data_IF_094999097944
#
_entry.id   IF_094999097944
#
_cell.length_a   1.000
_cell.length_b   1.000
_cell.length_c   1.000
_cell.angle_alpha   90.00
_cell.angle_beta   90.00
_cell.angle_gamma   90.00
#
_symmetry.space_group_name_H-M   'P 1'
#
loop_
_entity.id
_entity.type
_entity.pdbx_description
1 polymer ?
#
# COMPACT_ATOMS: atom_id res chain seq x y z
N UNK A 1 6.74 -4.60 3.74
CA UNK A 1 6.21 -3.29 4.78
C UNK A 1 6.34 -2.36 4.48
N UNK A 2 5.39 -1.07 4.67
CA UNK A 2 5.45 -0.15 4.26
C UNK A 2 5.55 0.55 5.56
N UNK A 3 6.17 1.34 5.97
CA UNK A 3 6.14 2.28 7.16
C UNK A 3 6.39 3.96 7.14
N UNK A 4 5.77 4.54 8.16
CA UNK A 4 5.45 5.54 8.37
C UNK A 4 5.09 6.28 9.92
N UNK A 5 5.96 7.77 9.91
CA UNK A 5 5.62 8.18 11.06
C UNK A 5 4.51 8.95 10.96
N UNK A 6 3.75 9.00 12.28
CA UNK A 6 3.12 10.12 13.25
C UNK A 6 3.32 11.00 13.79
N UNK A 7 3.94 12.49 13.49
CA UNK A 7 4.85 13.35 14.03
C UNK A 7 4.20 13.46 15.68
N UNK A 8 2.46 13.66 15.34
CA UNK A 8 2.13 14.25 16.42
C UNK A 8 1.49 13.51 17.70
N UNK A 9 1.97 12.33 17.49
CA UNK A 9 1.78 11.23 18.24
C UNK A 9 3.39 10.78 18.40
N UNK A 10 4.60 11.06 17.87
CA UNK A 10 5.49 10.67 18.00
C UNK A 10 5.61 8.78 18.00
N UNK A 11 5.09 8.54 16.89
CA UNK A 11 4.94 6.90 16.77
C UNK A 11 5.33 6.52 15.15
N UNK A 12 6.37 5.25 15.13
CA UNK A 12 5.93 4.77 14.19
C UNK A 12 5.00 3.73 13.71
N UNK A 13 4.87 4.08 12.54
CA UNK A 13 3.82 2.91 12.33
C UNK A 13 4.27 2.21 10.84
N UNK A 14 4.05 0.85 11.22
CA UNK A 14 4.14 -0.48 10.14
C UNK A 14 2.79 -0.91 9.23
N UNK A 15 2.85 -0.72 8.24
CA UNK A 15 1.96 -1.44 7.47
C UNK A 15 2.54 -2.62 6.24
N UNK A 16 1.25 -3.95 6.31
CA UNK A 16 1.91 -4.59 5.05
C UNK A 16 0.21 -5.08 4.58
N UNK A 17 0.58 -5.09 3.03
CA UNK A 17 -0.86 -5.85 2.71
C UNK A 17 -0.34 -7.23 2.24
N UNK A 18 -1.57 -7.98 3.32
CA UNK A 18 -1.75 -9.62 2.90
C UNK A 18 -2.68 -9.76 1.54
N UNK A 19 -2.20 -10.60 0.82
CA UNK A 19 -2.70 -10.71 -0.19
C UNK A 19 -3.11 -12.12 -0.97
N UNK A 20 -4.45 -12.10 -1.42
CA UNK A 20 -4.96 -13.29 -2.30
C UNK A 20 -4.10 -13.78 -3.18
N UNK A 21 -4.69 -15.13 -3.16
CA UNK A 21 -3.65 -15.83 -4.18
C UNK A 21 -3.95 -15.14 -6.13
N UNK A 22 -4.87 -14.60 -6.38
CA UNK A 22 -4.66 -13.54 -7.51
C UNK A 22 -4.06 -12.37 -7.11
N UNK A 23 -3.61 -11.78 -6.04
CA UNK A 23 -2.30 -10.52 -5.81
C UNK A 23 -3.84 -9.76 -5.74
N UNK A 24 -4.89 -10.00 -5.11
CA UNK A 24 -6.18 -8.53 -4.77
C UNK A 24 -5.69 -8.65 -3.26
N UNK A 25 -5.58 -7.35 -2.62
CA UNK A 25 -5.46 -7.22 -1.28
C UNK A 25 -6.82 -7.51 -0.07
N UNK A 26 -6.40 -8.29 0.36
CA UNK A 26 -7.63 -9.32 1.34
C UNK A 26 -7.33 -8.44 2.80
N UNK A 27 -6.32 -7.97 3.09
CA UNK A 27 -6.30 -7.24 4.03
C UNK A 27 -4.81 -6.09 4.58
N UNK A 28 -6.12 -5.13 5.48
CA UNK A 28 -3.93 -4.47 5.43
C UNK A 28 -3.98 -4.91 6.93
N UNK A 29 -2.82 -5.19 7.33
CA UNK A 29 -2.06 -5.50 8.49
C UNK A 29 -1.60 -3.84 9.15
N UNK A 30 -1.45 -3.61 10.20
CA UNK A 30 -1.12 -2.40 10.65
C UNK A 30 -0.53 -2.33 11.96
N UNK A 31 0.25 -1.98 12.52
CA UNK A 31 0.76 -2.20 14.11
C UNK A 31 1.92 -0.53 13.98
N UNK A 32 1.42 -0.29 14.95
CA UNK A 32 2.58 1.39 15.42
C UNK A 32 2.95 0.83 17.02
N UNK A 33 3.57 1.69 17.27
CA UNK A 33 4.84 1.75 18.30
C UNK A 33 4.79 3.50 18.56
N UNK A 34 5.02 3.44 20.02
CA UNK A 34 5.23 4.74 20.90
C UNK A 34 6.04 4.32 22.13
N UNK A 35 6.71 4.96 22.74
CA UNK A 35 7.44 5.02 24.09
C UNK A 35 6.31 4.75 25.14
N UNK A 36 4.87 5.36 24.78
CA UNK A 36 4.15 4.77 26.27
C UNK A 36 3.48 3.50 26.09
N UNK A 37 3.23 3.21 24.82
CA UNK A 37 2.28 1.72 24.40
C UNK A 37 3.07 0.70 23.94
N UNK A 38 4.23 0.98 23.83
CA UNK A 38 5.32 -0.19 22.87
C UNK A 38 4.57 -0.49 21.52
N UNK A 39 4.70 -1.85 21.31
CA UNK A 39 4.26 -2.12 20.21
C UNK A 39 2.41 -2.28 20.06
N UNK A 40 1.32 -2.13 19.57
CA UNK A 40 0.15 -2.18 19.14
C UNK A 40 -0.52 -2.79 17.81
N UNK A 41 -1.17 -3.87 17.74
CA UNK A 41 -1.85 -3.38 16.50
C UNK A 41 -3.12 -3.15 16.16
N UNK A 42 -3.50 -2.09 15.30
CA UNK A 42 -4.87 -1.84 15.25
C UNK A 42 -5.07 -1.10 14.04
N UNK A 43 -6.15 -1.80 12.72
CA UNK A 43 -7.27 -1.66 12.05
C UNK A 43 -8.01 -0.15 12.18
N UNK A 44 -8.40 0.20 13.57
CA UNK A 44 -8.76 1.58 13.46
C UNK A 44 -7.91 2.61 12.69
N UNK A 45 -6.34 2.50 13.46
CA UNK A 45 -5.32 3.14 12.67
C UNK A 45 -4.85 3.11 11.52
N UNK A 46 -5.04 1.61 10.91
CA UNK A 46 -4.92 1.93 9.53
C UNK A 46 -6.48 2.30 8.99
N UNK A 47 -7.50 2.86 9.29
CA UNK A 47 -8.26 3.06 8.57
C UNK A 47 -8.63 4.55 9.10
N UNK A 48 -7.95 5.27 9.71
CA UNK A 48 -7.39 6.18 10.07
C UNK A 48 -6.74 7.21 9.07
N UNK A 49 -5.48 6.53 8.69
CA UNK A 49 -4.13 6.80 7.77
C UNK A 49 -4.96 6.74 6.37
N UNK A 50 -5.60 6.06 6.00
CA UNK A 50 -6.30 5.76 4.70
C UNK A 50 -7.47 7.37 4.49
N UNK A 51 -7.90 7.79 5.73
CA UNK A 51 -9.07 8.62 5.57
C UNK A 51 -8.38 10.13 5.08
N UNK A 52 -7.21 9.80 6.30
CA UNK A 52 -6.52 11.40 6.95
C UNK A 52 -5.11 11.06 6.61
N UNK A 53 -4.80 10.66 5.41
CA UNK A 53 -3.30 10.78 4.90
C UNK A 53 -2.10 11.38 5.48
N UNK A 54 -2.58 13.09 5.49
CA UNK A 54 -1.72 14.00 6.32
C UNK A 54 -1.29 13.53 7.48
N UNK A 55 -2.40 12.79 8.42
CA UNK A 55 -1.63 12.15 9.68
C UNK A 55 -0.11 11.64 9.92
N UNK A 56 0.36 11.20 8.34
CA UNK A 56 1.22 10.09 8.73
C UNK A 56 2.36 10.51 7.64
N UNK A 57 3.78 9.93 7.48
CA UNK A 57 4.41 10.90 6.38
C UNK A 57 5.01 9.58 6.25
N UNK A 58 5.10 8.75 4.99
CA UNK A 58 5.95 7.74 4.48
C UNK A 58 7.62 8.39 4.58
N UNK A 59 7.69 7.03 4.83
CA UNK A 59 9.65 6.90 5.42
C UNK A 59 9.95 5.29 5.14
N UNK A 60 11.20 5.27 4.51
CA UNK A 60 12.07 4.18 4.42
C UNK A 60 12.33 3.57 5.29
N UNK A 61 12.70 1.99 5.65
CA UNK A 61 12.99 1.44 6.72
C UNK A 61 14.26 1.64 7.96
N UNK A 62 14.97 2.94 7.28
CA UNK A 62 16.75 3.20 7.45
C UNK A 62 15.48 4.17 8.65
N UNK A 63 15.13 4.69 7.35
CA UNK A 63 14.75 6.77 8.75
C UNK A 63 14.03 6.01 9.49
N UNK A 64 12.61 5.13 9.39
CA UNK A 64 11.99 4.61 10.41
C UNK A 64 12.94 3.50 11.98
N UNK A 65 14.04 3.34 11.08
CA UNK A 65 15.39 3.11 12.24
C UNK A 65 16.05 4.16 12.81
N UNK A 66 15.99 4.71 12.50
CA UNK A 66 16.77 6.21 13.24
C UNK A 66 16.14 6.81 14.13
N UNK A 67 14.52 6.75 14.09
CA UNK A 67 13.39 7.40 14.57
C UNK A 67 12.69 6.01 15.88
N UNK A 68 13.54 5.10 15.79
CA UNK A 68 13.30 4.27 16.60
C UNK A 68 14.04 4.43 17.64
N UNK A 69 13.66 4.12 19.20
CA UNK A 69 14.63 4.27 20.67
C UNK A 69 16.06 3.62 20.70
N UNK A 70 15.67 2.77 19.15
CA UNK A 70 16.84 1.01 19.69
C UNK A 70 17.13 0.70 18.55
N UNK A 71 17.58 -0.47 18.14
CA UNK A 71 16.89 -1.33 17.11
C UNK A 71 16.27 -2.07 16.38
N UNK A 72 15.39 -1.45 15.08
CA UNK A 72 14.34 -1.55 14.96
C UNK A 72 14.00 -3.27 14.75
N UNK A 73 12.91 -3.67 14.99
CA UNK A 73 13.15 -4.79 15.11
C UNK A 73 12.83 -6.02 13.41
N UNK A 74 13.30 -7.17 13.46
CA UNK A 74 13.16 -7.46 12.15
C UNK A 74 12.13 -7.42 11.45
N UNK A 75 11.67 -7.80 9.52
CA UNK A 75 10.29 -7.60 9.33
C UNK A 75 9.56 -8.31 9.68
N UNK A 76 10.27 -9.79 10.29
CA UNK A 76 9.62 -11.14 10.43
C UNK A 76 9.00 -10.86 11.94
N UNK A 77 10.01 -10.27 12.58
CA UNK A 77 9.25 -10.28 14.53
C UNK A 77 8.29 -9.15 14.14
N UNK A 78 8.21 -8.13 13.36
CA UNK A 78 7.53 -7.18 13.23
C UNK A 78 5.95 -7.35 12.65
N UNK A 79 5.79 -8.78 11.96
CA UNK A 79 4.80 -9.12 11.51
C UNK A 79 4.49 -10.08 12.53
N UNK A 80 4.96 -10.27 13.51
CA UNK A 80 4.26 -11.00 15.04
C UNK A 80 3.24 -10.33 15.61
N UNK A 81 3.52 -8.84 15.43
CA UNK A 81 2.34 -7.68 16.07
C UNK A 81 1.42 -7.49 15.25
N UNK A 82 0.98 -8.19 13.95
CA UNK A 82 -0.03 -8.19 13.16
C UNK A 82 -1.32 -8.84 14.05
N UNK A 83 -1.88 -8.46 14.60
CA UNK A 83 -3.08 -9.15 15.26
C UNK A 83 -4.63 -8.56 14.80
N UNK A 84 -4.80 -7.23 14.56
CA UNK A 84 -5.91 -6.52 14.37
C UNK A 84 -5.58 -5.96 13.24
N UNK A 85 -5.90 -7.23 12.36
CA UNK A 85 -6.21 -6.97 10.57
C UNK A 85 -6.87 -5.93 10.04
N UNK A 86 -7.16 -5.14 9.25
CA UNK A 86 -8.24 -4.54 8.53
C UNK A 86 -8.24 -5.22 7.10
N UNK A 87 -9.99 -6.06 7.14
CA UNK A 87 -10.19 -6.53 6.14
C UNK A 87 -10.63 -5.36 5.06
N UNK A 88 -10.16 -5.75 3.88
CA UNK A 88 -10.43 -5.00 2.62
C UNK A 88 -11.38 -5.65 1.50
N UNK A 89 -11.98 -5.22 1.09
CA UNK A 89 -13.30 -5.86 0.05
C UNK A 89 -12.70 -6.09 -0.83
N UNK A 90 -12.82 -7.35 -0.94
CA UNK A 90 -12.48 -8.43 -2.57
C UNK A 90 -13.65 -8.11 -2.90
N UNK A 91 -14.13 -7.42 -4.06
CA UNK A 91 -15.32 -7.73 -4.73
C UNK A 91 -14.78 -8.76 -6.29
N UNK A 92 -15.04 -9.97 -6.61
CA UNK A 92 -14.81 -10.73 -7.78
C UNK A 92 -15.13 -9.65 -8.71
N UNK A 93 -13.65 -9.72 -10.08
CA UNK A 93 -13.93 -8.43 -10.68
C UNK A 93 -14.95 -8.71 -11.29
N UNK A 94 -15.52 -7.55 -12.25
CA UNK A 94 -16.53 -7.15 -13.15
C UNK A 94 -15.91 -7.94 -14.59
N UNK A 95 -15.90 -9.04 -14.92
CA UNK A 95 -15.60 -9.29 -16.12
C UNK A 95 -16.35 -8.80 -17.21
N UNK A 96 -16.48 -7.79 -17.92
CA UNK A 96 -17.30 -7.67 -19.53
C UNK A 96 -16.76 -8.29 -20.20
N UNK A 97 -15.79 -8.72 -20.03
CA UNK A 97 -15.47 -9.66 -21.47
C UNK A 97 -14.42 -10.38 -21.00
N UNK A 98 -14.61 -11.93 -21.04
CA UNK A 98 -13.93 -12.97 -21.15
C UNK A 98 -12.40 -12.57 -21.07
N UNK A 99 -12.04 -12.29 -22.17
CA UNK A 99 -10.52 -12.47 -23.08
C UNK A 99 -9.63 -11.02 -22.61
N UNK A 100 -10.40 -10.02 -22.11
CA UNK A 100 -9.94 -8.71 -21.28
C UNK A 100 -8.91 -9.08 -20.82
N UNK A 101 -7.61 -8.36 -20.80
CA UNK A 101 -6.32 -8.57 -20.06
C UNK A 101 -6.56 -8.36 -18.45
N UNK A 102 -6.13 -8.83 -17.59
CA UNK A 102 -6.29 -8.56 -16.40
C UNK A 102 -5.37 -7.34 -16.50
N UNK A 103 -6.90 -6.53 -15.35
CA UNK A 103 -6.35 -4.76 -14.65
C UNK A 103 -6.09 -5.05 -13.58
N UNK A 104 -5.03 -4.74 -13.12
CA UNK A 104 -4.91 -4.90 -11.36
C UNK A 104 -4.65 -2.86 -10.85
N UNK A 105 -5.51 -2.77 -10.40
CA UNK A 105 -5.85 -1.37 -9.77
C UNK A 105 -5.36 -1.26 -8.59
N UNK A 106 -3.97 -0.42 -7.94
CA UNK A 106 -3.61 0.01 -6.79
C UNK A 106 -4.32 1.82 -6.61
N UNK A 107 -5.08 1.75 -5.79
CA UNK A 107 -5.92 3.23 -4.86
C UNK A 107 -4.79 3.38 -4.15
N UNK A 108 -4.17 4.39 -4.00
CA UNK A 108 -3.25 5.60 -3.28
C UNK A 108 -4.62 7.13 -2.48
N UNK A 109 -4.23 7.12 -1.41
CA UNK A 109 -4.86 8.35 -0.70
C UNK A 109 -3.45 9.43 -0.44
N UNK A 110 -3.99 10.53 -0.54
CA UNK A 110 -2.75 11.37 -0.54
C UNK A 110 -2.59 12.70 -1.72
N UNK A 111 -1.79 13.62 -1.38
CA UNK A 111 -1.78 14.82 -2.19
C UNK A 111 -0.18 15.60 -2.57
N UNK A 112 0.11 15.00 -3.60
CA UNK A 112 1.52 15.11 -4.07
C UNK A 112 1.58 16.32 -4.96
N UNK A 113 2.28 17.45 -4.55
CA UNK A 113 2.90 18.11 -5.28
C UNK A 113 4.26 17.59 -6.85
N UNK A 114 3.01 17.21 -7.91
CA UNK A 114 3.40 16.16 -9.10
C UNK A 114 3.53 14.94 -8.93
N UNK A 115 2.96 14.91 -10.51
CA UNK A 115 2.01 12.70 -10.72
C UNK A 115 3.91 11.97 -10.93
N UNK A 116 3.88 11.41 -9.78
CA UNK A 116 4.53 10.27 -10.01
C UNK A 116 4.91 9.37 -11.18
N UNK A 117 6.15 9.70 -11.49
CA UNK A 117 6.59 8.63 -13.17
C UNK A 117 6.51 7.08 -12.49
N UNK A 118 5.43 6.10 -13.17
CA UNK A 118 5.66 4.87 -12.80
C UNK A 118 5.22 4.57 -14.08
N UNK A 119 6.47 3.59 -14.63
CA UNK A 119 6.27 2.87 -15.94
C UNK A 119 6.17 1.75 -15.67
N UNK A 120 5.41 0.66 -16.62
CA UNK A 120 5.19 -0.53 -17.28
C UNK A 120 6.62 -0.85 -17.83
N UNK A 121 6.75 -2.35 -17.93
CA UNK A 121 7.46 -2.97 -19.04
C UNK A 121 6.90 -3.35 -20.04
N UNK A 122 7.06 -4.61 -20.93
CA UNK A 122 6.92 -5.05 -22.12
C UNK A 122 5.88 -5.79 -21.87
N UNK A 123 5.62 -6.62 -20.83
CA UNK A 123 4.77 -7.64 -20.17
C UNK A 123 3.16 -6.68 -19.41
N UNK A 124 3.68 -5.31 -18.74
CA UNK A 124 2.84 -4.81 -18.05
C UNK A 124 2.48 -2.94 -18.55
N UNK A 125 1.51 -3.10 -18.88
CA UNK A 125 1.67 -1.28 -18.69
C UNK A 125 0.87 -1.01 -17.33
N UNK A 126 1.48 0.59 -17.46
CA UNK A 126 0.93 1.53 -16.64
C UNK A 126 0.24 2.19 -16.82
N UNK A 127 -0.86 2.82 -15.86
CA UNK A 127 -1.98 3.97 -16.12
C UNK A 127 -2.02 4.78 -15.13
N UNK A 128 -1.50 5.80 -14.69
CA UNK A 128 -1.57 6.46 -13.75
C UNK A 128 -2.98 7.57 -13.68
N UNK A 129 -3.81 7.82 -12.96
CA UNK A 129 -4.95 8.57 -12.89
C UNK A 129 -5.05 9.55 -11.71
N UNK A 130 -5.49 10.68 -11.47
CA UNK A 130 -6.36 11.03 -10.45
C UNK A 130 -7.45 11.27 -10.45
N UNK A 131 -8.11 10.78 -9.16
CA UNK A 131 -9.41 10.81 -8.60
C UNK A 131 -9.38 11.64 -8.28
N UNK A 132 -9.96 13.29 -8.72
CA UNK A 132 -10.05 14.25 -7.83
C UNK A 132 -11.24 14.56 -7.26
N UNK A 133 -12.15 13.99 -7.12
CA UNK A 133 -13.07 13.77 -6.48
C UNK A 133 -12.89 13.35 -5.01
N UNK A 134 -12.34 12.66 -4.95
CA UNK A 134 -11.62 11.43 -3.68
C UNK A 134 -9.97 12.03 -3.21
N UNK A 135 -9.53 13.21 -3.52
CA UNK A 135 -8.30 13.63 -3.47
C UNK A 135 -7.19 12.15 -3.15
N UNK A 136 -7.69 10.99 -4.35
CA UNK A 136 -7.16 9.76 -4.47
C UNK A 136 -6.53 9.40 -5.84
N UNK A 137 -5.77 8.68 -6.16
CA UNK A 137 -4.95 8.49 -6.87
C UNK A 137 -4.75 6.54 -7.25
N UNK A 138 -5.36 6.71 -8.65
CA UNK A 138 -5.33 5.06 -8.90
C UNK A 138 -4.31 4.74 -10.12
N UNK A 139 -3.46 4.00 -9.71
CA UNK A 139 -2.45 2.96 -10.68
C UNK A 139 -3.45 1.87 -11.29
N UNK A 140 -3.13 1.69 -12.34
CA UNK A 140 -4.04 0.66 -13.49
C UNK A 140 -2.68 -0.06 -13.80
N UNK A 141 -2.80 -1.58 -13.67
CA UNK A 141 -1.46 -2.42 -14.11
C UNK A 141 -1.80 -3.20 -15.10
N UNK A 142 -1.83 -3.32 -16.33
CA UNK A 142 -2.85 -3.99 -17.49
C UNK A 142 -1.88 -5.52 -17.91
N UNK A 143 -2.24 -6.67 -17.23
CA UNK A 143 -0.87 -7.33 -17.85
C UNK A 143 -1.27 -7.92 -19.48
N UNK A 144 -0.44 -7.35 -20.44
CA UNK A 144 -0.25 -7.51 -21.93
C UNK A 144 -0.57 -8.80 -22.32
N UNK A 145 -0.03 -9.63 -21.63
CA UNK A 145 -0.13 -11.10 -22.23
C UNK A 145 -0.37 -12.17 -21.20
N UNK A 146 -0.87 -13.34 -21.88
CA UNK A 146 -1.26 -14.74 -20.80
C UNK A 146 -0.05 -15.10 -20.70
N UNK A 147 1.05 -14.75 -20.99
CA UNK A 147 2.67 -15.28 -20.30
C UNK A 147 3.20 -14.48 -19.86
N UNK A 148 3.18 -12.96 -19.28
CA UNK A 148 3.66 -12.67 -18.86
C UNK A 148 4.25 -13.41 -17.11
N UNK A 149 5.07 -12.86 -17.02
CA UNK A 149 5.81 -13.14 -15.60
C UNK A 149 4.61 -12.37 -14.67
N UNK A 150 4.69 -13.06 -13.07
CA UNK A 150 3.92 -12.53 -12.71
C UNK A 150 3.69 -11.11 -11.62
N UNK A 151 2.70 -10.67 -11.79
CA UNK A 151 2.35 -9.18 -11.48
C UNK A 151 2.93 -8.91 -9.95
N UNK A 152 2.82 -9.44 -9.04
CA UNK A 152 2.99 -9.44 -7.98
C UNK A 152 4.21 -8.48 -7.47
N UNK A 153 5.64 -8.39 -8.11
CA UNK A 153 7.18 -7.83 -8.19
C UNK A 153 6.56 -6.13 -8.62
N UNK A 154 5.62 -6.68 -10.15
CA UNK A 154 5.60 -5.00 -10.73
C UNK A 154 4.45 -4.25 -9.71
N UNK A 155 3.72 -4.56 -8.71
CA UNK A 155 2.67 -3.99 -8.18
C UNK A 155 3.64 -3.80 -6.98
N UNK A 156 4.61 -4.00 -6.35
CA UNK A 156 4.92 -3.66 -5.42
C UNK A 156 6.07 -2.47 -5.84
N UNK A 157 6.65 -2.57 -7.29
CA UNK A 157 7.61 -1.44 -7.22
C UNK A 157 6.98 -0.44 -7.55
N UNK A 158 5.44 -0.74 -7.98
CA UNK A 158 4.40 0.68 -8.08
C UNK A 158 3.89 1.44 -6.37
N UNK A 159 4.00 0.62 -5.96
CA UNK A 159 3.90 0.95 -4.13
C UNK A 159 4.99 1.74 -3.68
N UNK A 160 5.92 1.27 -3.95
CA UNK A 160 7.36 2.04 -3.31
C UNK A 160 7.79 3.01 -4.25
N UNK A 161 7.73 3.38 -5.79
CA UNK A 161 7.37 4.39 -6.05
C UNK A 161 6.21 5.43 -6.05
N UNK A 162 5.07 5.44 -5.58
CA UNK A 162 3.76 6.23 -4.87
C UNK A 162 4.40 6.54 -3.53
N UNK A 163 4.88 5.52 -3.00
CA UNK A 163 5.42 6.18 -1.43
C UNK A 163 6.75 7.05 -1.36
N UNK A 164 7.26 6.38 -2.53
CA UNK A 164 8.63 7.22 -2.37
C UNK A 164 8.25 9.51 -2.36
N UNK A 165 7.07 9.14 -3.18
CA UNK A 165 6.33 10.75 -3.92
C UNK A 165 5.13 10.88 -2.42
N UNK A 166 5.08 10.38 -1.08
CA UNK A 166 4.43 10.46 -0.22
C UNK A 166 2.91 9.91 -0.24
N UNK A 167 2.57 9.53 -1.37
CA UNK A 167 1.30 8.39 -1.44
C UNK A 167 1.41 7.18 -0.37
N UNK A 168 0.03 6.95 -0.12
CA UNK A 168 -0.48 6.06 1.26
C UNK A 168 -1.05 4.97 0.33
N UNK A 169 -0.35 4.08 0.19
CA UNK A 169 -1.37 2.61 -0.34
C UNK A 169 -2.91 2.45 0.35
N UNK A 170 -3.67 2.45 -0.35
CA UNK A 170 -4.80 1.97 0.40
C UNK A 170 -5.75 0.27 -0.14
N UNK A 171 -5.62 0.23 -0.96
CA UNK A 171 -5.89 -1.40 -1.67
C UNK A 171 -5.18 -1.72 -2.82
N UNK A 172 -5.46 -2.69 -3.53
CA UNK A 172 -4.90 -3.50 -4.91
C UNK A 172 -6.36 -4.33 -5.00
N UNK A 173 -7.13 -3.91 -6.10
CA UNK A 173 -8.25 -4.83 -6.66
C UNK A 173 -7.80 -5.13 -7.94
N UNK A 174 -8.91 -5.76 -8.56
CA UNK A 174 -8.50 -6.78 -9.92
C UNK A 174 -9.99 -6.54 -10.52
N UNK A 175 -9.83 -5.72 -11.65
CA UNK A 175 -11.20 -5.25 -12.26
C UNK A 175 -11.39 -5.77 -13.52
N UNK A 176 -10.97 -7.15 -13.63
CA UNK A 176 -11.87 -7.64 -14.87
C UNK A 176 -10.69 -8.24 -15.69
#
# INVERSE_FOLDING_TARGET
>A
MDYYLIPSRRALVVEEFTFGADHTAAALDCAAWSAADGWWSSAVLAKQLCAEPALAVAVTREAAAANYPGVLPSEDHLRGYFTDPLPLSVAPPLRLRPDAPPIYRVLFAGDAAGAPTVVGDEHHSVELRELHTLHAWAVDVTVLSPHAPPVGPVLRQVIQAMRHNGFLPVTVELLG
#
